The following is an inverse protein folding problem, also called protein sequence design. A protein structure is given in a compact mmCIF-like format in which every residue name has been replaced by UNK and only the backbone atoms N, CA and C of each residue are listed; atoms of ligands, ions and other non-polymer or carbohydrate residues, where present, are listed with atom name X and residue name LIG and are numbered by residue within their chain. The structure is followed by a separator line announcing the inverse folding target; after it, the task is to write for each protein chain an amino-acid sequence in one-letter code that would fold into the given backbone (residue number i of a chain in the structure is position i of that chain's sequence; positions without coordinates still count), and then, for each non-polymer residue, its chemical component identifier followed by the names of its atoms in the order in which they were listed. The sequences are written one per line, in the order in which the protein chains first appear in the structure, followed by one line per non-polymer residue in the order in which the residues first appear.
data_IF_755381532602
#
_entry.id   IF_755381532602
#
_cell.length_a   1.000
_cell.length_b   1.000
_cell.length_c   1.000
_cell.angle_alpha   90.00
_cell.angle_beta   90.00
_cell.angle_gamma   90.00
#
_symmetry.space_group_name_H-M   'P 1'
#
loop_
_entity.id
_entity.type
_entity.pdbx_description
1 polymer ?
#
# COMPACT_ATOMS: atom_id res chain seq x y z
N UNK A 1 29.79 -0.06 4.78
CA UNK A 1 29.33 -0.94 3.12
C UNK A 1 27.74 -1.26 3.53
N UNK A 2 26.45 0.18 3.32
CA UNK A 2 25.28 -0.41 3.71
C UNK A 2 24.62 -0.63 2.49
N UNK A 3 24.12 -2.29 2.57
CA UNK A 3 23.44 -2.65 1.66
C UNK A 3 21.82 -2.58 1.99
N UNK A 4 21.14 -1.35 0.78
CA UNK A 4 19.71 -1.47 1.10
C UNK A 4 19.22 -2.79 0.98
N UNK A 5 18.26 -3.38 2.60
CA UNK A 5 17.16 -4.28 2.49
C UNK A 5 16.20 -4.35 2.12
N UNK A 6 15.97 -4.52 0.19
CA UNK A 6 14.69 -4.28 0.00
C UNK A 6 13.78 -5.39 0.50
N UNK A 7 12.42 -4.92 1.46
CA UNK A 7 11.80 -5.83 2.24
C UNK A 7 10.14 -5.94 0.37
N UNK A 8 9.84 -6.94 0.43
CA UNK A 8 8.71 -7.60 -0.54
C UNK A 8 8.18 -8.38 -0.19
N UNK A 9 6.54 -7.08 -0.36
CA UNK A 9 5.15 -8.20 0.05
C UNK A 9 4.66 -8.64 -1.85
N UNK A 10 4.37 -9.88 -1.60
CA UNK A 10 4.13 -10.80 -2.70
C UNK A 10 2.61 -9.83 -2.88
N UNK A 11 1.65 -9.41 -3.65
CA UNK A 11 0.62 -9.18 -3.98
C UNK A 11 0.16 -10.17 -4.99
N UNK A 12 -0.55 -11.38 -5.36
CA UNK A 12 -1.37 -12.05 -6.32
C UNK A 12 -2.11 -11.28 -7.30
N UNK A 13 -2.48 -10.79 -8.18
CA UNK A 13 -3.03 -10.12 -9.03
C UNK A 13 -2.57 -10.79 -10.67
N UNK A 14 -3.84 -11.25 -11.37
CA UNK A 14 -3.80 -12.02 -12.22
C UNK A 14 -3.80 -10.83 -13.83
N UNK A 15 -2.67 -11.03 -14.42
CA UNK A 15 -2.58 -10.22 -15.91
C UNK A 15 -3.34 -10.83 -17.16
N UNK A 16 -4.18 -9.37 -17.56
CA UNK A 16 -4.34 -10.01 -19.32
C UNK A 16 -3.54 -10.60 -20.57
N UNK A 17 -4.17 -11.34 -21.03
CA UNK A 17 -3.69 -12.18 -22.10
C UNK A 17 -2.99 -11.18 -23.37
N UNK A 18 -1.70 -11.27 -23.87
CA UNK A 18 -1.21 -10.52 -24.74
C UNK A 18 -0.55 -11.88 -26.03
N UNK A 19 -0.62 -11.67 -27.15
CA UNK A 19 -0.18 -12.49 -27.92
C UNK A 19 1.36 -12.49 -28.60
N UNK A 20 1.94 -13.66 -29.36
CA UNK A 20 3.33 -13.73 -29.62
C UNK A 20 4.12 -12.65 -30.27
N UNK A 21 5.39 -13.52 -30.41
CA UNK A 21 6.30 -12.02 -31.39
C UNK A 21 6.87 -12.65 -32.59
N UNK A 22 7.14 -11.33 -32.86
CA UNK A 22 7.72 -11.02 -34.52
C UNK A 22 9.06 -10.31 -34.90
N UNK A 23 10.19 -10.81 -34.61
CA UNK A 23 11.78 -10.71 -34.85
C UNK A 23 11.64 -9.62 -36.07
N UNK A 24 12.66 -8.23 -36.13
CA UNK A 24 13.81 -8.40 -36.74
C UNK A 24 14.16 -7.14 -36.61
N UNK A 25 15.50 -6.76 -36.20
CA UNK A 25 16.37 -5.60 -36.89
C UNK A 25 16.08 -4.73 -36.77
N UNK A 26 16.67 -3.27 -36.36
CA UNK A 26 17.08 -2.29 -36.92
C UNK A 26 16.71 -0.69 -35.57
N UNK A 27 17.78 -0.25 -35.60
CA UNK A 27 18.27 0.40 -34.27
C UNK A 27 17.69 1.77 -35.06
N UNK A 28 16.30 2.89 -34.43
CA UNK A 28 16.09 4.03 -34.67
C UNK A 28 16.91 5.04 -33.82
N UNK A 29 17.18 6.24 -34.60
CA UNK A 29 17.75 7.15 -33.93
C UNK A 29 16.80 7.79 -33.46
N UNK A 30 17.69 8.60 -32.43
CA UNK A 30 16.94 9.19 -31.45
C UNK A 30 16.06 10.69 -32.19
N UNK A 31 14.81 11.37 -31.42
CA UNK A 31 13.77 12.16 -32.12
C UNK A 31 14.45 13.64 -31.76
N UNK A 32 15.20 13.93 -32.80
CA UNK A 32 15.38 15.54 -32.62
C UNK A 32 14.11 16.23 -32.84
N UNK A 33 14.00 16.78 -31.79
CA UNK A 33 12.54 17.61 -31.80
C UNK A 33 12.36 19.09 -33.21
N UNK A 34 11.87 18.67 -34.22
CA UNK A 34 12.02 19.77 -35.02
C UNK A 34 11.51 21.00 -34.55
N UNK A 35 12.33 22.54 -35.13
CA UNK A 35 12.43 23.71 -34.56
C UNK A 35 10.97 24.49 -34.48
N UNK A 36 9.99 23.97 -35.34
CA UNK A 36 8.46 24.12 -34.87
C UNK A 36 7.78 23.43 -33.05
N UNK A 37 8.23 22.30 -33.33
CA UNK A 37 8.24 22.00 -32.02
C UNK A 37 8.58 22.34 -30.52
N UNK A 38 10.21 22.83 -31.00
CA UNK A 38 10.98 23.30 -29.75
C UNK A 38 9.75 25.48 -29.55
N UNK A 39 9.68 25.43 -30.65
CA UNK A 39 8.99 27.21 -30.52
C UNK A 39 7.54 27.05 -29.56
N UNK A 40 6.86 25.67 -30.11
CA UNK A 40 5.73 25.29 -29.05
C UNK A 40 5.55 25.08 -27.48
N UNK A 41 6.75 24.43 -27.17
CA UNK A 41 7.30 24.17 -25.84
C UNK A 41 7.62 25.77 -25.37
N UNK A 42 8.51 26.48 -25.66
CA UNK A 42 8.82 27.22 -25.70
C UNK A 42 7.52 28.25 -25.03
N UNK A 43 6.61 28.67 -25.99
CA UNK A 43 5.57 29.16 -26.16
C UNK A 43 4.47 28.76 -24.90
N UNK A 44 4.63 27.65 -25.24
CA UNK A 44 3.22 27.21 -23.55
C UNK A 44 3.90 27.52 -22.49
N UNK A 45 5.75 27.18 -22.32
CA UNK A 45 6.44 27.47 -21.13
C UNK A 45 6.25 28.91 -20.45
N UNK A 46 6.68 30.22 -21.33
CA UNK A 46 6.40 31.29 -21.49
C UNK A 46 4.55 31.47 -21.17
N UNK A 47 3.97 31.37 -21.51
CA UNK A 47 2.69 31.38 -21.07
C UNK A 47 2.08 30.83 -19.88
N UNK A 48 2.54 29.80 -19.54
CA UNK A 48 2.45 29.47 -17.84
C UNK A 48 3.03 30.13 -17.10
N UNK A 49 4.55 30.58 -17.36
CA UNK A 49 5.06 31.89 -16.81
C UNK A 49 4.03 33.15 -16.39
N UNK A 50 3.72 33.19 -17.35
CA UNK A 50 2.90 34.71 -17.66
C UNK A 50 1.76 34.32 -16.39
N UNK A 51 0.81 33.11 -16.94
CA UNK A 51 -0.53 32.97 -15.77
C UNK A 51 -0.17 32.91 -13.88
N UNK A 52 1.63 32.20 -14.21
CA UNK A 52 1.72 32.59 -12.36
C UNK A 52 2.45 34.03 -12.04
N UNK A 53 2.81 34.92 -12.73
CA UNK A 53 3.12 36.14 -12.68
C UNK A 53 1.55 36.66 -12.16
N UNK A 54 0.76 36.12 -13.37
CA UNK A 54 -0.57 36.96 -13.48
C UNK A 54 -1.26 37.02 -11.90
N UNK A 55 -1.49 35.89 -11.42
CA UNK A 55 -1.75 34.79 -10.47
C UNK A 55 -0.88 36.02 -8.72
N UNK A 56 0.23 35.79 -9.08
CA UNK A 56 1.29 36.00 -7.91
C UNK A 56 0.61 37.99 -8.14
N UNK A 57 0.76 38.50 -9.13
CA UNK A 57 0.04 40.06 -8.85
C UNK A 57 -0.97 40.25 -8.63
N UNK A 58 -2.01 39.41 -8.42
CA UNK A 58 -3.49 39.49 -8.21
C UNK A 58 -3.68 39.07 -6.66
N UNK A 59 -2.26 38.71 -6.15
CA UNK A 59 -2.51 38.30 -4.62
C UNK A 59 -1.49 39.47 -3.85
N UNK A 60 -1.37 40.29 -4.81
CA UNK A 60 -0.21 41.36 -3.44
C UNK A 60 -1.20 42.85 -3.57
N UNK A 61 -2.09 42.71 -4.42
CA UNK A 61 -3.95 43.69 -3.95
C UNK A 61 -4.44 44.04 -2.90
N UNK A 62 -4.44 43.23 -2.36
CA UNK A 62 -5.08 43.25 -0.46
C UNK A 62 -4.26 43.06 0.17
N UNK A 63 -4.34 44.01 1.67
CA UNK A 63 -3.92 43.56 2.88
C UNK A 63 -3.86 42.75 3.68
N UNK A 64 -3.48 41.93 4.72
CA UNK A 64 -3.48 40.63 5.27
C UNK A 64 -4.96 40.65 6.39
N UNK A 65 -5.85 39.86 5.57
CA UNK A 65 -6.93 39.22 7.16
C UNK A 65 -6.85 38.13 7.26
N UNK A 66 -6.49 37.50 8.17
CA UNK A 66 -6.78 36.12 8.48
C UNK A 66 -7.64 35.04 8.03
N UNK A 67 -7.53 34.10 7.75
CA UNK A 67 -8.19 32.84 6.97
C UNK A 67 -8.15 32.97 5.58
N UNK A 68 -8.15 32.02 5.02
CA UNK A 68 -9.26 31.27 4.76
C UNK A 68 -9.38 29.48 4.00
N UNK A 69 -10.16 29.18 4.78
CA UNK A 69 -10.69 27.90 4.62
C UNK A 69 -11.15 28.01 3.26
N UNK A 70 -11.24 27.34 2.55
CA UNK A 70 -11.96 27.23 0.67
C UNK A 70 -13.24 28.18 0.99
N UNK A 71 -13.42 28.91 0.36
CA UNK A 71 -14.57 29.87 -0.36
C UNK A 71 -14.99 29.44 -1.50
N UNK A 72 -15.98 28.46 -2.01
CA UNK A 72 -15.96 28.15 -3.18
C UNK A 72 -17.84 28.52 -2.95
N UNK A 73 -17.63 30.15 -3.99
CA UNK A 73 -18.85 30.62 -4.36
C UNK A 73 -19.01 30.46 -5.66
N UNK A 74 -20.04 30.24 -6.21
CA UNK A 74 -20.77 30.65 -6.89
C UNK A 74 -22.36 29.71 -7.22
N UNK A 75 -23.33 29.35 -6.54
CA UNK A 75 -24.53 28.99 -6.88
C UNK A 75 -25.28 30.23 -7.00
N UNK A 76 -25.62 30.17 -9.16
CA UNK A 76 -26.33 31.33 -9.60
C UNK A 76 -27.82 30.68 -9.53
N UNK A 77 -28.82 31.17 -9.01
CA UNK A 77 -30.22 31.56 -9.70
C UNK A 77 -31.22 31.48 -8.48
N UNK A 78 -32.26 32.17 -8.27
CA UNK A 78 -33.75 31.99 -8.48
C UNK A 78 -34.62 31.68 -7.24
N UNK A 79 -35.04 32.88 -6.73
CA UNK A 79 -36.17 32.74 -5.67
C UNK A 79 -37.33 31.69 -5.85
N UNK A 80 -37.95 31.29 -4.55
CA UNK A 80 -39.58 31.87 -4.37
C UNK A 80 -39.90 31.33 -3.05
N UNK A 81 -40.62 31.74 -2.12
CA UNK A 81 -40.83 31.35 -1.26
C UNK A 81 -42.12 30.24 -0.99
N UNK A 82 -42.50 28.66 -0.13
CA UNK A 82 -43.50 28.33 -0.18
C UNK A 82 -43.42 26.75 0.55
N UNK A 83 -44.08 27.08 1.53
CA UNK A 83 -44.43 26.29 2.61
C UNK A 83 -45.08 24.65 2.31
N UNK A 84 -44.14 23.89 2.36
CA UNK A 84 -44.57 22.32 2.46
C UNK A 84 -43.89 21.23 3.43
N UNK A 85 -44.64 21.29 4.70
CA UNK A 85 -44.25 20.11 5.24
C UNK A 85 -43.35 19.17 4.97
N UNK A 86 -42.22 18.92 5.39
CA UNK A 86 -41.28 17.85 4.88
C UNK A 86 -41.79 16.79 6.17
N UNK A 87 -41.73 15.31 5.64
CA UNK A 87 -41.79 14.17 6.47
C UNK A 87 -40.44 14.13 7.36
N UNK A 88 -40.75 13.73 8.22
CA UNK A 88 -39.05 13.22 9.19
C UNK A 88 -38.86 12.02 8.09
N UNK A 89 -37.58 11.52 7.23
CA UNK A 89 -37.00 10.31 6.80
C UNK A 89 -36.57 9.15 7.97
N UNK A 90 -37.93 8.40 7.89
CA UNK A 90 -37.86 7.11 8.60
C UNK A 90 -36.80 6.58 8.62
N UNK A 91 -36.13 6.51 9.73
CA UNK A 91 -34.90 5.86 10.08
C UNK A 91 -34.04 4.90 9.52
N UNK A 92 -33.37 4.61 8.68
CA UNK A 92 -32.84 3.39 8.08
C UNK A 92 -32.18 2.30 8.98
N UNK A 93 -32.84 1.19 9.11
CA UNK A 93 -32.32 0.11 9.92
C UNK A 93 -30.46 0.30 9.94
N UNK A 94 -29.78 1.20 10.58
CA UNK A 94 -28.69 1.04 11.25
C UNK A 94 -28.09 -0.22 11.20
N UNK A 95 -27.64 -0.95 10.13
CA UNK A 95 -27.05 -1.96 10.28
C UNK A 95 -25.90 -2.18 11.49
N UNK A 96 -25.06 -3.20 12.42
CA UNK A 96 -24.31 -3.27 13.14
C UNK A 96 -23.47 -2.96 12.07
N UNK A 97 -22.49 -1.96 13.29
CA UNK A 97 -20.59 -1.63 12.45
C UNK A 97 -20.09 -3.09 12.89
N UNK A 98 -19.69 -3.98 11.59
CA UNK A 98 -18.25 -4.35 11.79
C UNK A 98 -17.31 -4.22 11.32
N UNK A 99 -16.39 -4.78 11.50
CA UNK A 99 -14.93 -4.67 10.15
C UNK A 99 -14.03 -5.76 10.35
N UNK A 100 -13.53 -6.22 9.36
CA UNK A 100 -12.04 -7.11 9.60
C UNK A 100 -10.75 -6.60 9.50
N UNK A 101 -10.32 -7.25 9.41
CA UNK A 101 -8.38 -6.83 9.46
C UNK A 101 -8.01 -7.94 9.53
N UNK A 102 -7.21 -8.01 8.49
CA UNK A 102 -5.70 -8.48 7.77
C UNK A 102 -4.56 -8.44 8.21
N UNK A 103 -4.16 -9.37 8.71
CA UNK A 103 -2.46 -9.67 9.24
C UNK A 103 -1.72 -9.89 7.73
N UNK A 104 -1.07 -9.00 7.63
CA UNK A 104 0.16 -9.55 6.34
C UNK A 104 1.21 -9.30 6.49
N UNK A 105 2.54 -10.03 6.44
CA UNK A 105 3.70 -10.05 6.50
C UNK A 105 4.42 -8.57 6.37
N UNK A 106 5.30 -8.08 6.41
CA UNK A 106 5.28 -6.96 5.77
C UNK A 106 7.23 -7.02 6.29
N UNK A 107 8.02 -7.28 7.06
CA UNK A 107 9.44 -7.67 7.25
C UNK A 107 9.40 -8.86 7.58
N UNK A 108 10.67 -9.56 8.08
CA UNK A 108 11.50 -10.46 8.65
C UNK A 108 10.69 -10.73 9.76
N UNK A 109 10.89 -9.78 10.91
CA UNK A 109 10.65 -9.94 12.26
C UNK A 109 9.23 -9.12 12.51
N UNK A 110 8.20 -8.81 11.30
CA UNK A 110 7.37 -7.65 11.45
C UNK A 110 6.07 -8.13 10.39
N UNK A 111 4.82 -7.47 11.57
CA UNK A 111 3.75 -7.87 10.27
C UNK A 111 2.33 -6.78 10.48
N UNK A 112 1.92 -6.25 9.19
CA UNK A 112 0.64 -5.20 8.99
C UNK A 112 -0.13 -5.86 9.59
N UNK A 113 -1.32 -4.69 10.43
CA UNK A 113 -2.87 -4.76 10.32
C UNK A 113 -3.35 -4.20 9.72
N UNK A 114 -4.35 -4.43 8.43
CA UNK A 114 -5.00 -3.86 7.21
C UNK A 114 -6.63 -3.83 7.76
N UNK A 115 -7.66 -2.80 8.15
CA UNK A 115 -8.86 -2.61 8.09
C UNK A 115 -9.42 -2.94 6.91
N UNK A 116 -10.40 -3.79 6.99
CA UNK A 116 -11.26 -4.08 5.42
C UNK A 116 -12.56 -4.27 5.72
N UNK A 117 -13.43 -3.59 4.93
CA UNK A 117 -15.13 -4.09 4.99
C UNK A 117 -15.68 -5.79 4.93
N UNK A 118 -16.14 -5.56 5.70
CA UNK A 118 -17.00 -7.30 5.85
C UNK A 118 -18.43 -6.83 5.29
N UNK A 119 -18.74 -7.93 4.27
CA UNK A 119 -19.90 -7.86 3.82
C UNK A 119 -20.83 -7.97 4.55
N UNK A 120 -22.10 -7.02 4.37
CA UNK A 120 -23.39 -7.37 5.18
C UNK A 120 -23.25 -6.52 6.95
N UNK A 121 -22.41 -5.28 6.70
CA UNK A 121 -22.39 -4.55 8.01
C UNK A 121 -21.61 -3.26 7.26
N UNK A 122 -21.94 -2.16 8.47
CA UNK A 122 -21.46 -1.17 7.90
C UNK A 122 -20.11 -1.30 8.20
N UNK A 123 -19.00 -0.52 7.22
CA UNK A 123 -17.74 -0.40 7.69
C UNK A 123 -17.36 1.60 7.77
N UNK A 124 -16.95 1.34 9.72
CA UNK A 124 -17.17 2.63 10.28
C UNK A 124 -15.71 3.53 9.22
N UNK A 125 -15.17 3.03 8.50
CA UNK A 125 -14.14 3.98 7.60
C UNK A 125 -13.05 3.62 8.22
N UNK A 126 -12.02 3.53 7.50
CA UNK A 126 -10.34 3.43 7.83
C UNK A 126 -9.85 3.88 9.36
N UNK A 127 -10.02 5.59 9.36
CA UNK A 127 -9.30 6.05 10.34
C UNK A 127 -10.45 5.65 11.71
N UNK A 128 -11.43 5.80 11.85
CA UNK A 128 -12.35 5.25 12.53
C UNK A 128 -11.88 3.65 13.53
N UNK A 129 -11.60 2.90 12.28
CA UNK A 129 -10.98 1.17 12.30
C UNK A 129 -9.71 1.45 13.37
N UNK A 130 -8.67 2.51 12.76
CA UNK A 130 -7.28 2.45 13.02
C UNK A 130 -7.41 3.00 14.84
N UNK A 131 -8.67 3.87 14.93
CA UNK A 131 -9.00 4.72 16.94
C UNK A 131 -9.29 3.40 17.56
N UNK A 132 -10.19 2.41 17.04
CA UNK A 132 -10.62 0.99 17.66
C UNK A 132 -9.07 0.63 17.94
N UNK A 133 -8.59 -0.23 17.14
CA UNK A 133 -7.28 -1.00 16.79
C UNK A 133 -6.32 -0.58 17.71
N UNK A 134 -6.25 0.54 18.19
CA UNK A 134 -5.38 1.47 19.07
C UNK A 134 -5.57 1.27 20.23
N UNK A 135 -7.20 1.58 20.56
CA UNK A 135 -7.21 1.04 21.94
C UNK A 135 -7.47 -0.24 22.02
N UNK A 136 -8.11 -1.05 21.41
CA UNK A 136 -7.57 -2.59 21.18
C UNK A 136 -6.45 -3.02 21.69
N UNK A 137 -5.57 -2.62 21.23
CA UNK A 137 -4.05 -2.95 20.79
C UNK A 137 -3.32 -2.00 21.74
N UNK A 138 -3.56 -1.30 22.81
CA UNK A 138 -2.83 -0.98 23.50
C UNK A 138 -2.03 -0.99 24.60
N UNK A 139 -1.95 -1.97 25.30
CA UNK A 139 -0.84 -3.40 25.56
C UNK A 139 0.13 -3.75 25.06
N UNK A 140 -0.45 -3.51 23.71
CA UNK A 140 1.04 -4.25 22.64
C UNK A 140 1.39 -2.53 21.78
N UNK A 141 3.01 -2.52 21.80
CA UNK A 141 3.39 -1.44 21.01
C UNK A 141 3.73 -1.72 19.63
N UNK A 142 2.36 -1.15 19.18
CA UNK A 142 3.25 -0.68 17.46
C UNK A 142 4.42 0.04 16.62
N UNK A 143 5.06 -0.53 16.15
CA UNK A 143 6.44 -0.18 15.86
C UNK A 143 6.10 1.07 15.18
N UNK A 144 5.53 1.28 14.48
CA UNK A 144 5.33 2.37 13.19
C UNK A 144 4.24 2.01 12.28
N UNK A 145 3.52 3.12 11.88
CA UNK A 145 2.67 2.92 10.51
C UNK A 145 3.36 3.49 9.33
N UNK A 146 3.13 2.31 8.53
CA UNK A 146 3.33 2.45 7.24
C UNK A 146 2.62 2.53 5.95
N UNK A 147 3.18 3.72 4.95
CA UNK A 147 2.22 3.70 3.72
C UNK A 147 1.66 2.18 3.00
N UNK A 148 0.52 1.73 2.99
CA UNK A 148 0.71 0.64 2.16
C UNK A 148 0.55 1.07 0.63
N UNK A 149 0.99 0.12 -0.53
CA UNK A 149 0.91 0.27 -1.89
C UNK A 149 -0.63 0.88 -2.55
N UNK A 150 -1.60 1.05 -1.47
CA UNK A 150 -3.09 1.44 -2.30
C UNK A 150 -3.34 3.11 -1.40
N UNK A 151 -2.19 3.91 -1.05
CA UNK A 151 -2.14 4.87 -0.63
C UNK A 151 -2.57 5.05 1.36
N UNK A 152 -2.90 3.56 1.54
CA UNK A 152 -3.81 3.68 3.04
C UNK A 152 -2.69 3.85 3.96
N UNK A 153 -2.80 3.71 5.62
CA UNK A 153 -1.53 3.79 6.23
C UNK A 153 -1.82 2.17 7.00
N UNK A 154 -0.99 1.34 7.55
CA UNK A 154 -1.14 0.34 8.12
C UNK A 154 -0.27 0.26 9.57
N UNK A 155 -1.00 -0.47 10.86
CA UNK A 155 0.08 -0.05 11.47
C UNK A 155 0.65 -1.55 11.40
N UNK A 156 1.63 -1.95 12.19
CA UNK A 156 2.96 -2.62 12.23
C UNK A 156 3.13 -2.97 13.49
N UNK A 157 3.47 -3.92 13.77
CA UNK A 157 3.59 -5.11 15.12
C UNK A 157 4.62 -5.78 15.21
N UNK A 158 5.88 -6.16 15.45
CA UNK A 158 6.85 -7.34 15.64
C UNK A 158 5.90 -8.80 15.99
N UNK A 159 6.32 -9.40 15.37
CA UNK A 159 6.01 -10.90 15.02
C UNK A 159 6.31 -11.85 16.25
N UNK A 160 7.01 -11.32 17.09
CA UNK A 160 7.33 -11.72 18.74
C UNK A 160 5.76 -11.45 19.73
N UNK A 161 5.10 -10.42 18.96
CA UNK A 161 4.10 -9.69 19.77
C UNK A 161 2.40 -10.60 18.91
N UNK A 162 3.11 -11.52 17.84
CA UNK A 162 1.50 -11.49 17.26
C UNK A 162 0.55 -12.84 18.04
N UNK A 163 0.65 -13.74 18.72
CA UNK A 163 0.01 -14.19 19.26
C UNK A 163 -1.11 -13.26 20.46
N UNK A 164 -0.59 -11.80 21.24
CA UNK A 164 -0.63 -11.41 21.75
C UNK A 164 -1.71 -10.48 21.15
N UNK A 165 -1.15 -9.76 20.06
CA UNK A 165 -2.16 -9.30 19.23
C UNK A 165 -3.49 -10.11 18.44
N UNK A 166 -3.39 -10.80 18.25
CA UNK A 166 -4.13 -11.96 17.89
C UNK A 166 -5.42 -12.19 18.97
N UNK A 167 -4.36 -12.60 19.55
CA UNK A 167 -5.71 -13.20 21.63
C UNK A 167 -6.52 -11.11 21.28
N UNK A 168 -5.95 -10.69 21.05
CA UNK A 168 -6.69 -9.01 21.41
C UNK A 168 -7.73 -9.04 20.66
N UNK A 169 -7.20 -9.11 19.28
CA UNK A 169 -8.18 -9.58 18.17
C UNK A 169 -9.60 -10.00 18.01
N UNK A 170 -9.07 -11.10 18.69
CA UNK A 170 -10.29 -12.61 18.61
C UNK A 170 -11.06 -12.10 19.92
N UNK A 171 -10.59 -11.46 20.79
CA UNK A 171 -11.77 -11.14 22.16
C UNK A 171 -12.58 -9.93 21.89
N UNK A 172 -12.44 -9.12 20.69
CA UNK A 172 -13.74 -8.03 19.94
C UNK A 172 -14.32 -8.81 19.01
N UNK A 173 -15.45 -8.44 19.40
CA UNK A 173 -17.03 -9.53 18.53
C UNK A 173 -16.90 -8.44 17.20
N UNK A 174 -16.49 -7.36 17.27
CA UNK A 174 -17.17 -6.38 16.19
C UNK A 174 -15.97 -6.71 15.27
N UNK A 175 -14.79 -6.94 15.42
CA UNK A 175 -13.66 -7.41 14.65
C UNK A 175 -13.97 -8.79 14.08
N UNK A 176 -13.45 -9.28 12.42
CA UNK A 176 -13.59 -10.17 12.18
C UNK A 176 -11.62 -10.60 11.86
N UNK A 177 -11.06 -11.96 11.95
CA UNK A 177 -9.74 -11.74 11.62
C UNK A 177 -9.41 -12.74 10.77
N UNK A 178 -8.26 -11.66 9.56
CA UNK A 178 -7.77 -12.66 9.12
C UNK A 178 -6.30 -12.72 8.76
N UNK A 179 -5.90 -14.11 9.37
CA UNK A 179 -5.37 -14.57 9.81
C UNK A 179 -3.52 -14.78 9.33
N UNK A 180 -2.33 -14.65 9.49
CA UNK A 180 -1.57 -15.03 8.38
C UNK A 180 -1.42 -16.54 8.67
N UNK A 181 -1.68 -17.29 7.45
CA UNK A 181 -1.63 -18.77 7.38
C UNK A 181 -1.07 -19.67 8.19
N UNK A 182 -0.98 -20.65 8.81
CA UNK A 182 -0.14 -21.53 9.78
C UNK A 182 0.89 -21.29 9.52
N UNK A 183 1.07 -22.28 8.19
CA UNK A 183 2.41 -22.28 7.34
C UNK A 183 3.39 -22.02 7.46
N UNK A 184 2.88 -20.16 6.70
CA UNK A 184 3.66 -19.08 6.78
C UNK A 184 3.68 -18.57 7.50
N UNK A 185 3.26 -18.54 8.97
CA UNK A 185 3.94 -17.94 10.38
C UNK A 185 4.94 -19.12 11.16
N UNK A 186 4.53 -20.40 11.12
CA UNK A 186 5.43 -21.08 11.64
C UNK A 186 7.01 -21.39 11.09
N UNK A 187 6.49 -20.81 9.54
CA UNK A 187 8.30 -20.67 8.95
C UNK A 187 8.82 -19.57 9.30
N UNK A 188 8.46 -18.39 9.34
CA UNK A 188 8.59 -17.06 10.08
C UNK A 188 8.98 -17.02 11.35
N UNK A 189 8.19 -17.35 12.34
CA UNK A 189 8.69 -17.76 13.88
C UNK A 189 9.99 -18.67 13.82
N UNK A 190 10.31 -19.74 13.00
CA UNK A 190 11.45 -19.74 13.17
C UNK A 190 12.94 -19.12 12.49
N UNK A 191 12.20 -18.40 11.09
CA UNK A 191 13.28 -17.32 10.40
C UNK A 191 13.79 -16.01 11.45
N UNK A 192 12.56 -15.63 12.43
CA UNK A 192 12.82 -14.54 13.12
C UNK A 192 14.14 -14.69 14.40
N UNK A 193 14.36 -15.99 14.96
CA UNK A 193 14.87 -16.35 15.72
C UNK A 193 16.43 -16.48 15.00
N UNK A 194 16.69 -16.26 13.59
CA UNK A 194 18.12 -16.08 12.85
C UNK A 194 18.61 -14.81 12.31
N UNK A 195 16.97 -13.55 12.93
CA UNK A 195 18.26 -12.35 12.69
C UNK A 195 17.78 -11.62 14.01
N UNK A 196 19.12 -11.94 14.12
CA UNK A 196 19.81 -11.42 15.52
C UNK A 196 20.82 -9.98 15.51
N UNK A 197 19.97 -9.25 16.53
CA UNK A 197 20.55 -7.27 16.60
C UNK A 197 21.18 -6.73 15.12
N UNK A 198 20.13 -7.42 14.06
CA UNK A 198 20.44 -6.62 12.77
C UNK A 198 21.00 -7.86 11.58
N UNK A 199 21.75 -8.65 12.23
CA UNK A 199 22.02 -9.26 11.26
C UNK A 199 21.40 -10.74 11.48
N UNK A 200 21.84 -11.02 9.74
CA UNK A 200 20.66 -12.03 9.55
C UNK A 200 21.60 -13.09 9.56
N UNK A 201 21.56 -14.52 9.89
CA UNK A 201 22.27 -15.58 10.29
C UNK A 201 21.24 -16.31 9.19
N UNK A 202 22.10 -17.76 8.41
CA UNK A 202 21.60 -18.19 7.24
C UNK A 202 20.88 -19.27 8.65
N UNK A 203 19.70 -20.14 7.83
CA UNK A 203 19.09 -20.91 8.85
C UNK A 203 19.75 -22.64 8.59
N UNK A 204 20.64 -22.45 7.17
CA UNK A 204 21.38 -23.28 6.84
C UNK A 204 22.71 -22.47 6.18
N UNK A 205 23.51 -23.57 6.76
CA UNK A 205 24.89 -23.08 6.49
C UNK A 205 25.64 -23.42 4.87
N UNK A 206 24.48 -24.80 4.32
CA UNK A 206 24.90 -25.00 3.38
C UNK A 206 25.06 -24.21 2.05
N UNK A 207 25.72 -24.16 1.39
CA UNK A 207 25.91 -23.07 0.10
C UNK A 207 25.78 -24.12 -1.18
N UNK A 208 24.84 -23.93 -1.71
CA UNK A 208 23.89 -24.94 -2.93
C UNK A 208 24.73 -24.21 -4.34
N UNK A 209 25.04 -25.36 -4.61
CA UNK A 209 25.47 -25.15 -5.83
C UNK A 209 24.22 -24.89 -7.10
N UNK A 210 24.60 -24.34 -8.21
CA UNK A 210 23.31 -23.97 -9.22
C UNK A 210 22.33 -24.75 -9.67
N UNK A 211 23.05 -25.80 -9.79
CA UNK A 211 21.95 -27.21 -10.27
C UNK A 211 20.82 -27.23 -9.40
N UNK A 212 21.68 -27.19 -7.97
CA UNK A 212 20.27 -27.95 -6.90
C UNK A 212 19.70 -26.78 -6.89
N UNK A 213 19.83 -25.20 -6.89
CA UNK A 213 19.25 -24.22 -6.50
C UNK A 213 18.20 -24.11 -7.49
N UNK A 214 18.01 -24.44 -9.05
CA UNK A 214 17.31 -24.56 -9.85
C UNK A 214 16.14 -25.87 -9.44
N UNK A 215 16.67 -27.40 -9.38
CA UNK A 215 15.82 -27.94 -8.40
C UNK A 215 15.17 -27.72 -7.38
N UNK A 216 15.38 -26.86 -6.95
CA UNK A 216 14.14 -26.25 -5.89
C UNK A 216 13.66 -25.79 -6.30
N UNK A 217 13.97 -24.37 -6.78
CA UNK A 217 13.25 -23.29 -7.60
C UNK A 217 12.18 -24.08 -8.56
N UNK A 218 12.25 -25.19 -9.06
CA UNK A 218 11.39 -26.21 -10.14
C UNK A 218 10.21 -26.37 -9.22
N UNK A 219 10.31 -26.60 -7.95
CA UNK A 219 9.64 -27.25 -6.87
C UNK A 219 8.35 -26.53 -5.82
N UNK A 220 8.53 -25.17 -6.81
CA UNK A 220 7.99 -24.26 -6.17
C UNK A 220 6.58 -24.30 -6.98
N UNK A 221 5.24 -23.90 -6.60
CA UNK A 221 4.42 -24.09 -6.78
C UNK A 221 3.98 -22.93 -8.14
N UNK A 222 3.85 -22.97 -9.34
CA UNK A 222 4.15 -22.46 -11.08
C UNK A 222 3.18 -20.78 -10.70
N UNK A 223 1.92 -20.46 -10.11
CA UNK A 223 2.09 -19.45 -9.86
C UNK A 223 2.79 -19.05 -8.78
N UNK A 224 3.42 -19.19 -8.26
CA UNK A 224 4.23 -18.18 -7.33
C UNK A 224 5.45 -17.80 -8.15
N UNK A 225 6.04 -18.76 -8.98
CA UNK A 225 7.18 -18.20 -9.89
C UNK A 225 6.76 -17.61 -11.02
N UNK A 226 5.29 -17.20 -11.50
CA UNK A 226 5.08 -15.96 -12.57
C UNK A 226 4.77 -14.85 -11.42
N UNK A 227 4.37 -14.57 -10.45
CA UNK A 227 4.37 -13.50 -9.52
C UNK A 227 5.43 -12.75 -8.99
N UNK A 228 6.40 -13.60 -9.09
CA UNK A 228 7.82 -13.27 -8.96
C UNK A 228 8.54 -12.44 -9.88
N UNK A 229 8.82 -10.78 -9.56
CA UNK A 229 9.23 -10.41 -10.29
C UNK A 229 10.88 -10.76 -10.34
N UNK A 230 11.99 -10.62 -11.74
CA UNK A 230 13.21 -11.23 -11.83
C UNK A 230 14.11 -10.69 -10.64
N UNK A 231 13.86 -9.63 -10.60
CA UNK A 231 15.08 -9.40 -9.27
C UNK A 231 14.35 -9.85 -8.07
N UNK A 232 13.40 -10.41 -7.77
CA UNK A 232 13.00 -11.17 -6.65
C UNK A 232 13.18 -12.36 -6.85
N UNK A 233 13.08 -13.23 -7.81
CA UNK A 233 13.58 -14.35 -8.34
C UNK A 233 14.97 -14.69 -8.57
N UNK A 234 16.03 -13.73 -8.39
CA UNK A 234 17.54 -13.28 -8.38
C UNK A 234 17.62 -13.48 -6.66
N UNK A 235 17.15 -12.62 -5.81
CA UNK A 235 17.14 -12.79 -4.53
C UNK A 235 16.99 -13.84 -4.08
N UNK A 236 15.44 -14.74 -4.46
CA UNK A 236 15.65 -16.26 -3.73
C UNK A 236 16.55 -16.61 -4.19
N UNK A 237 16.89 -17.10 -5.72
CA UNK A 237 18.39 -17.73 -5.83
C UNK A 237 19.64 -17.53 -4.82
N UNK A 238 19.74 -16.25 -4.79
CA UNK A 238 21.05 -15.64 -4.22
C UNK A 238 21.20 -16.16 -2.54
N UNK A 239 19.80 -16.12 -1.95
CA UNK A 239 19.63 -17.00 -0.80
C UNK A 239 19.76 -18.42 -0.51
N UNK A 240 19.55 -19.20 -1.69
CA UNK A 240 19.36 -20.66 -1.52
C UNK A 240 20.92 -21.05 -1.88
N UNK A 241 22.03 -19.66 -2.66
CA UNK A 241 22.94 -20.32 -3.20
C UNK A 241 23.86 -19.71 -1.30
N UNK A 242 23.30 -19.05 -0.48
CA UNK A 242 24.58 -18.43 0.44
C UNK A 242 23.78 -18.95 2.16
N UNK A 243 22.73 -19.44 2.07
CA UNK A 243 21.97 -20.31 3.40
C UNK A 243 21.17 -19.41 3.88
#
# INVERSE_FOLDING_TARGET
NGACFSIFKIKLTLPPRHPPPMSSDSSPPSPELTEEQKQRVEANRLRALAKRKALLSQQQSNPPSLNPCWRSFKSRKISDPCTHNAIPPKPEPVLPERFGVRLEICSPDSFSITPRPVQGFTYPGQAECFRRLEGLLSNVMSTHYTQIHGGGEASVYKLRDYDAVLKCLKNYKDVEVEEIPWTTYNVLEKFSHSYTSGRWIPCRPEHLPDEKVEELIQKLPRKLLETLLPFQLDGLKFGLRRG
#
